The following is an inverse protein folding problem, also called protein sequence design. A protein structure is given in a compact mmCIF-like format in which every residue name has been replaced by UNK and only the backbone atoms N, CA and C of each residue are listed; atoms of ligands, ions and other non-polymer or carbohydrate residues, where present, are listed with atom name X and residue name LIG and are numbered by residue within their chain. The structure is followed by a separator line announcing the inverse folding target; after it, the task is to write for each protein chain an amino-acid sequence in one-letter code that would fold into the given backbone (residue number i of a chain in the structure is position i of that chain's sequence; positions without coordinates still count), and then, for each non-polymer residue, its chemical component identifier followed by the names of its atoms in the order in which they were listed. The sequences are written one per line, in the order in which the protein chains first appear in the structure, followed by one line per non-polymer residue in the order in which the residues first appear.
data_IF_360309362270
#
_entry.id   IF_360309362270
#
_cell.length_a   1.000
_cell.length_b   1.000
_cell.length_c   1.000
_cell.angle_alpha   90.00
_cell.angle_beta   90.00
_cell.angle_gamma   90.00
#
_symmetry.space_group_name_H-M   'P 1'
#
loop_
_entity.id
_entity.type
_entity.pdbx_description
1 polymer ?
#
# COMPACT_ATOMS: atom_id res chain seq x y z
N UNK A 1 11.09 9.86 -20.15
CA UNK A 1 9.11 10.30 -19.56
C UNK A 1 8.81 9.30 -19.25
N UNK A 2 7.46 9.46 -18.22
CA UNK A 2 6.56 8.16 -17.46
C UNK A 2 5.70 7.72 -18.90
N UNK A 3 6.01 6.56 -18.91
CA UNK A 3 5.00 5.95 -20.24
C UNK A 3 3.33 5.84 -19.40
N UNK A 4 2.58 6.33 -20.19
CA UNK A 4 0.97 6.24 -19.51
C UNK A 4 0.13 5.66 -20.41
N UNK A 5 1.02 4.70 -21.28
CA UNK A 5 -0.54 4.14 -22.04
C UNK A 5 -1.44 3.86 -21.83
N UNK A 6 -2.42 3.16 -22.17
CA UNK A 6 -3.76 2.83 -22.00
C UNK A 6 -3.52 0.95 -21.44
N UNK A 7 -2.38 0.43 -21.77
CA UNK A 7 -1.58 -0.57 -21.41
C UNK A 7 -1.23 -0.66 -19.85
N UNK A 8 -0.91 0.19 -19.41
CA UNK A 8 -0.31 0.57 -18.27
C UNK A 8 -1.60 1.36 -17.53
N UNK A 9 -2.29 1.49 -18.35
CA UNK A 9 -3.35 3.08 -17.45
C UNK A 9 -4.67 2.45 -18.36
N UNK A 10 -5.83 1.23 -18.40
CA UNK A 10 -6.79 1.34 -18.75
C UNK A 10 -7.49 2.22 -18.64
N UNK A 11 -7.90 2.93 -17.39
CA UNK A 11 -8.94 4.12 -16.79
C UNK A 11 -8.72 5.07 -18.14
N UNK A 12 -7.87 5.43 -19.08
CA UNK A 12 -7.88 6.08 -19.87
C UNK A 12 -8.63 6.00 -21.36
N UNK A 13 -9.05 4.49 -21.29
CA UNK A 13 -10.23 4.54 -22.70
C UNK A 13 -11.12 5.39 -22.33
N UNK A 14 -11.33 5.11 -21.34
CA UNK A 14 -13.04 5.80 -20.98
C UNK A 14 -13.04 6.96 -20.37
N UNK A 15 -12.06 7.61 -19.20
CA UNK A 15 -11.96 8.44 -18.32
C UNK A 15 -11.17 9.37 -18.87
N UNK A 16 -11.30 10.46 -18.49
CA UNK A 16 -10.40 11.56 -18.13
C UNK A 16 -10.36 11.82 -16.31
N UNK A 17 -9.43 10.92 -15.98
CA UNK A 17 -9.31 10.78 -14.14
C UNK A 17 -8.84 11.86 -14.19
N UNK A 18 -9.07 12.77 -13.51
CA UNK A 18 -8.41 13.55 -12.19
C UNK A 18 -8.25 13.32 -10.87
N UNK A 19 -9.02 12.60 -10.07
CA UNK A 19 -8.93 12.44 -8.90
C UNK A 19 -8.07 11.41 -8.14
N UNK A 20 -6.52 11.75 -8.74
CA UNK A 20 -5.79 10.91 -7.97
C UNK A 20 -5.10 10.35 -6.96
N UNK A 21 -5.20 11.79 -5.98
CA UNK A 21 -4.93 11.75 -4.70
C UNK A 21 -5.85 11.22 -3.71
N UNK A 22 -6.96 10.83 -4.23
CA UNK A 22 -8.03 9.98 -3.50
C UNK A 22 -7.41 8.43 -3.51
N UNK A 23 -8.40 7.65 -4.38
CA UNK A 23 -8.23 6.16 -4.67
C UNK A 23 -7.53 6.04 -6.17
N UNK A 24 -6.36 6.27 -6.68
CA UNK A 24 -5.52 5.67 -7.84
C UNK A 24 -6.34 4.58 -8.62
N UNK A 25 -6.35 5.47 -10.07
CA UNK A 25 -6.22 3.31 -10.61
C UNK A 25 -5.43 2.65 -10.81
N UNK A 26 -5.71 1.03 -10.58
CA UNK A 26 -4.49 0.12 -10.33
C UNK A 26 -3.99 0.67 -11.39
N UNK A 27 -2.24 0.27 -11.39
CA UNK A 27 -1.03 0.47 -12.42
C UNK A 27 -1.83 -1.06 -13.23
N UNK A 28 -2.10 -1.55 -14.60
CA UNK A 28 -2.51 -2.20 -15.64
C UNK A 28 -1.64 -3.94 -14.83
N UNK A 29 -0.53 -3.94 -14.93
CA UNK A 29 0.43 -4.49 -14.33
C UNK A 29 0.56 -5.15 -13.05
N UNK A 30 -0.82 -4.30 -12.19
CA UNK A 30 -0.96 -4.40 -10.75
C UNK A 30 -2.01 -5.33 -10.48
N UNK A 31 -2.71 -4.57 -11.53
CA UNK A 31 -4.66 -5.42 -11.36
C UNK A 31 -4.07 -6.75 -11.81
N UNK A 32 -3.19 -7.08 -12.78
CA UNK A 32 -3.16 -8.49 -13.59
C UNK A 32 -2.38 -9.19 -12.31
N UNK A 33 -1.31 -8.67 -11.92
CA UNK A 33 -0.66 -9.95 -10.33
C UNK A 33 -1.98 -9.58 -9.56
N UNK A 34 -2.64 -8.66 -9.28
CA UNK A 34 -3.85 -9.31 -8.12
C UNK A 34 -4.56 -10.38 -8.42
N UNK A 35 -5.17 -10.27 -9.66
CA UNK A 35 -5.87 -11.23 -10.23
C UNK A 35 -5.60 -12.36 -10.26
N UNK A 36 -4.23 -12.40 -10.70
CA UNK A 36 -2.95 -14.01 -11.07
C UNK A 36 -3.08 -14.67 -9.21
N UNK A 37 -3.05 -13.81 -8.40
CA UNK A 37 -3.07 -14.29 -6.79
C UNK A 37 -4.00 -14.79 -6.88
N UNK A 38 -5.28 -14.18 -6.86
CA UNK A 38 -6.39 -14.38 -6.57
C UNK A 38 -7.08 -15.82 -7.11
N UNK A 39 -6.42 -16.28 -8.02
CA UNK A 39 -7.05 -17.36 -9.27
C UNK A 39 -5.63 -18.35 -8.54
N UNK A 40 -4.41 -18.43 -8.34
CA UNK A 40 -3.35 -19.12 -7.71
C UNK A 40 -4.15 -19.56 -6.14
N UNK A 41 -4.65 -18.87 -5.38
CA UNK A 41 -5.33 -18.84 -4.11
C UNK A 41 -6.18 -19.92 -3.87
N UNK A 42 -7.39 -19.58 -5.18
CA UNK A 42 -8.22 -20.84 -5.08
C UNK A 42 -8.35 -22.02 -5.63
N UNK A 43 -6.85 -22.29 -6.37
CA UNK A 43 -6.51 -23.64 -7.05
C UNK A 43 -5.50 -24.21 -5.90
N UNK A 44 -4.81 -23.52 -5.16
CA UNK A 44 -3.69 -24.17 -3.71
C UNK A 44 -4.00 -23.98 -2.48
N UNK A 45 -4.96 -23.28 -2.32
CA UNK A 45 -5.26 -22.64 -1.32
C UNK A 45 -4.30 -22.07 -0.01
N UNK A 46 -3.95 -23.13 1.21
CA UNK A 46 -2.89 -22.76 2.22
C UNK A 46 -1.35 -22.91 1.79
N UNK A 47 -1.30 -23.67 0.54
CA UNK A 47 0.35 -24.33 0.01
C UNK A 47 0.75 -23.14 -1.15
N UNK A 48 -0.27 -22.33 -1.19
CA UNK A 48 0.14 -20.60 -1.76
C UNK A 48 1.29 -20.06 -1.03
N UNK A 49 1.06 -20.22 -0.33
CA UNK A 49 2.05 -19.30 1.32
C UNK A 49 3.49 -19.30 0.85
N UNK A 50 4.19 -20.51 0.41
CA UNK A 50 5.58 -19.91 0.27
C UNK A 50 5.95 -18.81 -0.83
N UNK A 51 5.13 -18.60 -1.57
CA UNK A 51 5.31 -17.84 -2.82
C UNK A 51 4.89 -16.18 -2.23
N UNK A 52 3.62 -15.99 -1.45
CA UNK A 52 3.23 -15.32 -0.65
C UNK A 52 4.29 -14.26 -0.24
N UNK A 53 5.32 -15.11 1.13
CA UNK A 53 5.78 -14.77 1.90
C UNK A 53 6.98 -13.94 0.99
N UNK A 54 7.40 -15.03 0.07
CA UNK A 54 8.61 -14.16 -0.72
C UNK A 54 8.37 -12.91 -1.36
N UNK A 55 6.85 -12.56 -2.05
CA UNK A 55 6.08 -11.36 -2.53
C UNK A 55 6.33 -10.01 -1.27
N UNK A 56 5.82 -10.60 -0.30
CA UNK A 56 5.78 -9.94 0.53
C UNK A 56 7.43 -9.21 1.48
N UNK A 57 8.36 -10.52 1.17
CA UNK A 57 9.60 -9.81 1.50
C UNK A 57 10.46 -8.81 0.70
N UNK A 58 9.99 -9.12 -0.75
CA UNK A 58 10.46 -8.17 -2.14
C UNK A 58 9.70 -6.99 -2.15
N UNK A 59 8.29 -6.68 -1.82
CA UNK A 59 7.86 -6.08 -1.59
C UNK A 59 8.69 -4.46 -0.41
N UNK A 60 8.62 -5.05 0.93
CA UNK A 60 9.73 -4.46 1.78
C UNK A 60 10.61 -4.04 1.45
N UNK A 61 11.59 -4.51 0.54
CA UNK A 61 13.10 -4.69 0.30
C UNK A 61 12.90 -3.19 -0.84
N UNK A 62 11.69 -3.34 -1.98
CA UNK A 62 11.58 -2.61 -2.68
C UNK A 62 11.34 -1.32 -2.19
N UNK A 63 10.28 -1.00 -0.93
CA UNK A 63 9.74 0.06 -0.52
C UNK A 63 10.54 1.07 0.22
N UNK A 64 11.53 -0.29 1.07
CA UNK A 64 13.05 0.26 2.02
C UNK A 64 13.55 1.04 1.23
N UNK A 65 13.70 0.58 -0.45
CA UNK A 65 14.94 1.20 -1.42
C UNK A 65 14.28 2.46 -1.60
N UNK A 66 13.10 2.38 -1.65
CA UNK A 66 12.31 4.00 -2.42
C UNK A 66 12.13 5.30 -0.94
N UNK A 67 12.58 4.28 -0.22
CA UNK A 67 11.84 5.46 0.81
C UNK A 67 13.42 5.60 1.70
N UNK A 68 14.70 4.77 1.46
CA UNK A 68 15.93 4.92 1.84
C UNK A 68 15.65 4.69 3.10
N UNK A 69 15.38 3.69 3.66
CA UNK A 69 15.35 3.30 4.73
C UNK A 69 15.69 1.61 4.87
N UNK A 70 15.44 1.36 6.05
CA UNK A 70 15.91 -0.30 6.17
C UNK A 70 14.19 -1.15 6.21
N UNK A 71 14.66 -2.27 5.88
CA UNK A 71 13.07 -3.20 5.42
C UNK A 71 12.43 -3.03 6.89
N UNK A 72 13.20 -3.23 7.68
CA UNK A 72 12.82 -3.55 8.98
C UNK A 72 11.75 -2.05 9.74
N UNK A 73 11.92 -1.36 9.18
CA UNK A 73 11.42 0.11 9.33
C UNK A 73 9.81 0.29 8.55
N UNK A 74 9.89 -1.03 7.48
CA UNK A 74 8.80 -0.85 7.09
C UNK A 74 7.22 -2.11 7.43
N UNK A 75 5.91 -1.47 7.92
CA UNK A 75 4.83 -2.04 8.39
C UNK A 75 3.73 -2.33 7.42
N UNK A 76 3.17 -3.31 7.25
CA UNK A 76 2.18 -3.65 6.49
C UNK A 76 0.40 -3.40 6.89
N UNK A 77 0.20 -2.34 6.46
CA UNK A 77 -1.27 -2.00 6.72
C UNK A 77 -2.06 -1.86 5.42
N UNK A 78 -3.62 -1.87 5.95
CA UNK A 78 -4.18 -1.99 4.51
C UNK A 78 -4.53 -0.11 4.42
N UNK A 79 -4.21 0.49 5.18
CA UNK A 79 -4.72 2.16 4.55
C UNK A 79 -3.90 2.87 5.57
N UNK A 80 -3.89 4.17 5.11
CA UNK A 80 -3.66 5.59 6.04
C UNK A 80 -4.10 5.47 7.51
N UNK A 81 -5.40 5.73 7.47
CA UNK A 81 -5.56 5.41 9.09
C UNK A 81 -5.22 4.40 10.08
N UNK A 82 -5.71 3.42 9.31
CA UNK A 82 -4.82 2.27 10.67
C UNK A 82 -3.33 2.62 10.86
N UNK A 83 -2.65 2.92 9.85
CA UNK A 83 -0.91 3.47 10.30
C UNK A 83 -0.93 4.19 11.52
N UNK A 84 -1.90 5.38 11.36
CA UNK A 84 -1.86 6.74 12.40
C UNK A 84 -2.61 5.91 13.46
N UNK A 85 -3.29 4.94 13.47
CA UNK A 85 -3.96 4.36 14.80
C UNK A 85 -3.22 3.25 15.50
N UNK A 86 -2.74 2.54 15.23
CA UNK A 86 -1.59 1.96 15.28
C UNK A 86 -0.68 2.41 16.06
N UNK A 87 0.07 3.70 15.83
CA UNK A 87 1.18 4.54 16.82
C UNK A 87 0.32 5.11 17.60
N UNK A 88 -0.93 5.83 17.18
CA UNK A 88 -1.61 6.39 18.81
C UNK A 88 -1.86 5.71 19.55
N UNK A 89 -2.59 4.50 19.38
CA UNK A 89 -3.00 3.53 20.44
C UNK A 89 -1.96 2.23 21.30
N UNK A 90 -0.41 2.22 20.28
CA UNK A 90 0.76 1.72 20.69
C UNK A 90 1.66 2.53 21.08
N UNK A 91 1.28 3.96 21.31
CA UNK A 91 2.92 4.64 21.71
C UNK A 91 2.84 4.43 23.13
N UNK A 92 4.13 4.60 24.16
CA UNK A 92 3.25 4.55 25.67
C UNK A 92 3.21 5.39 26.36
N UNK A 93 2.45 6.29 26.05
CA UNK A 93 2.06 7.66 26.32
C UNK A 93 2.01 7.65 27.97
N UNK A 94 2.65 8.76 28.57
CA UNK A 94 2.29 8.66 30.48
C UNK A 94 1.37 9.93 30.49
N UNK A 95 1.21 10.03 31.72
CA UNK A 95 0.35 11.34 32.03
C UNK A 95 1.32 12.73 32.46
N UNK A 96 0.66 13.48 31.53
CA UNK A 96 1.71 14.64 31.22
C UNK A 96 1.73 14.66 29.84
N UNK A 97 2.08 13.60 29.21
CA UNK A 97 2.18 14.05 27.64
C UNK A 97 1.49 14.83 26.49
N UNK A 98 2.04 15.21 25.56
CA UNK A 98 0.84 16.23 25.17
C UNK A 98 1.21 15.52 23.20
N UNK A 99 0.14 16.02 22.59
CA UNK A 99 0.20 15.37 21.12
C UNK A 99 -0.07 16.65 20.67
N UNK A 100 1.11 17.19 19.88
CA UNK A 100 0.92 18.65 18.90
C UNK A 100 0.70 18.06 17.53
N UNK A 101 -0.28 18.57 16.55
CA UNK A 101 -0.71 18.48 15.49
C UNK A 101 -1.47 19.30 14.70
N UNK A 102 -1.08 19.54 13.60
CA UNK A 102 -1.37 20.75 12.65
C UNK A 102 -3.05 21.26 12.40
N UNK A 103 -3.45 22.14 12.45
CA UNK A 103 -4.71 22.25 12.42
C UNK A 103 -5.68 21.88 11.35
N UNK A 104 -5.33 21.60 10.73
CA UNK A 104 -5.70 20.89 9.09
C UNK A 104 -5.33 19.95 8.68
N UNK A 105 -4.96 19.24 9.78
CA UNK A 105 -4.79 17.82 9.69
C UNK A 105 -5.68 16.69 8.83
N UNK A 106 -5.85 16.01 8.18
CA UNK A 106 -6.99 14.79 7.66
C UNK A 106 -7.69 14.20 8.79
N UNK A 107 -8.87 14.44 8.69
CA UNK A 107 -9.94 13.40 9.76
C UNK A 107 -9.73 12.03 9.52
N UNK A 108 -8.63 11.18 9.71
CA UNK A 108 -8.22 10.28 9.31
C UNK A 108 -9.43 8.99 10.69
#
# INVERSE_FOLDING_TARGET
MFNKSESLFPVRRDYVYLAHSSIGPMYGPAAKAGAEFLKAHSEQGMMLRHYYVGVLDAFRKKTAELLRTSPDNIAYVSNTAEGTNLVANGYPFEPGDQVISYVHEFPS
#
